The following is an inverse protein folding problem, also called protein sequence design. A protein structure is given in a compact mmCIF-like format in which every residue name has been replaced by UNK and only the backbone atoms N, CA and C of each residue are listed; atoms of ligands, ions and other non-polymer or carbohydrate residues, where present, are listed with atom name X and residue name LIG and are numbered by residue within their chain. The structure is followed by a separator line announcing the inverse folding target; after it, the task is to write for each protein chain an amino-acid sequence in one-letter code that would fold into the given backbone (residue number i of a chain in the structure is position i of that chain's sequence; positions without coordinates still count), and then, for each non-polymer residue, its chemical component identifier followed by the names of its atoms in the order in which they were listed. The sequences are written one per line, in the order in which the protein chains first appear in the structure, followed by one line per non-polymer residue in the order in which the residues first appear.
data_IF_269767135347
#
_entry.id   IF_269767135347
#
_cell.length_a   1.000
_cell.length_b   1.000
_cell.length_c   1.000
_cell.angle_alpha   90.00
_cell.angle_beta   90.00
_cell.angle_gamma   90.00
#
_symmetry.space_group_name_H-M   'P 1'
#
loop_
_entity.id
_entity.type
_entity.pdbx_description
1 polymer ?
#
# COMPACT_ATOMS: atom_id res chain seq x y z
N UNK A 1 -39.71 51.39 41.53
CA UNK A 1 -38.24 51.96 42.16
C UNK A 1 -37.29 51.67 41.02
N UNK A 2 -37.48 52.49 39.84
CA UNK A 2 -35.75 53.65 39.49
C UNK A 2 -35.21 52.62 39.88
N UNK A 3 -34.37 52.46 38.83
CA UNK A 3 -33.46 52.89 37.70
C UNK A 3 -31.69 53.80 38.15
N UNK A 4 -31.13 53.20 37.82
CA UNK A 4 -29.80 54.17 37.42
C UNK A 4 -28.45 54.09 37.62
N UNK A 5 -27.87 53.79 36.16
CA UNK A 5 -26.82 53.72 35.88
C UNK A 5 -25.58 54.88 36.80
N UNK A 6 -24.00 54.70 36.83
CA UNK A 6 -23.35 56.02 36.20
C UNK A 6 -21.78 55.69 36.91
N UNK A 7 -20.67 55.92 36.19
CA UNK A 7 -19.60 55.78 35.83
C UNK A 7 -18.67 56.16 37.06
N UNK A 8 -17.05 55.29 36.92
CA UNK A 8 -15.73 55.89 37.23
C UNK A 8 -15.56 57.48 37.90
N UNK A 9 -14.69 57.25 38.34
CA UNK A 9 -13.94 58.88 38.58
C UNK A 9 -13.20 58.39 39.41
N UNK A 10 -11.55 58.92 39.38
CA UNK A 10 -10.03 59.03 40.45
C UNK A 10 -10.59 59.74 41.30
N UNK A 11 -9.41 59.52 42.17
CA UNK A 11 -8.34 60.38 42.55
C UNK A 11 -7.03 59.84 43.90
N UNK A 12 -6.11 59.59 43.53
CA UNK A 12 -4.76 59.99 44.31
C UNK A 12 -4.35 60.02 45.71
N UNK A 13 -3.52 59.51 46.56
CA UNK A 13 -2.23 60.54 46.17
C UNK A 13 -1.03 59.79 46.16
N UNK A 14 0.38 59.53 46.02
CA UNK A 14 1.49 59.46 46.06
C UNK A 14 2.64 58.73 47.53
N UNK A 15 3.73 58.24 46.90
CA UNK A 15 5.04 58.93 46.96
C UNK A 15 5.54 57.51 46.81
N UNK A 16 6.26 57.60 45.60
CA UNK A 16 7.53 58.29 45.10
C UNK A 16 9.11 57.27 45.68
N UNK A 17 9.64 56.67 44.94
CA UNK A 17 10.99 56.74 44.37
C UNK A 17 11.82 55.92 43.81
N UNK A 18 12.03 56.58 42.28
CA UNK A 18 12.90 56.32 41.64
C UNK A 18 14.04 56.39 42.06
N UNK A 19 15.84 56.03 41.23
CA UNK A 19 15.78 56.16 40.01
C UNK A 19 16.94 54.46 39.89
N UNK A 20 17.13 53.78 38.82
CA UNK A 20 17.62 54.60 37.46
C UNK A 20 18.14 53.37 36.47
N UNK A 21 17.97 53.96 35.26
CA UNK A 21 17.83 53.63 33.91
C UNK A 21 19.39 52.99 33.56
N UNK A 22 18.75 51.86 32.82
CA UNK A 22 19.99 51.55 31.74
C UNK A 22 18.68 50.95 30.43
N UNK A 23 18.77 51.73 29.35
CA UNK A 23 17.81 50.53 27.94
C UNK A 23 19.41 49.62 27.37
N UNK A 24 18.43 48.98 26.93
CA UNK A 24 18.92 48.54 25.27
C UNK A 24 18.34 47.31 25.16
N UNK A 25 17.20 47.25 24.03
CA UNK A 25 17.11 46.17 22.35
C UNK A 25 16.20 44.87 22.34
N UNK A 26 15.79 45.18 21.81
CA UNK A 26 14.57 44.00 21.22
C UNK A 26 14.97 42.73 20.71
N UNK A 27 14.37 42.15 20.67
CA UNK A 27 15.03 40.33 20.18
C UNK A 27 13.55 39.30 20.36
N UNK A 28 12.62 39.34 19.48
CA UNK A 28 11.80 38.19 18.95
C UNK A 28 12.51 37.15 18.35
N UNK A 29 11.96 36.29 19.02
CA UNK A 29 12.92 34.96 17.97
C UNK A 29 11.92 34.14 18.09
N UNK A 30 11.98 34.47 16.11
CA UNK A 30 11.38 33.24 15.48
C UNK A 30 11.93 31.55 16.06
N UNK A 31 11.14 30.62 15.52
CA UNK A 31 11.49 29.49 15.60
C UNK A 31 11.60 29.02 14.64
N UNK A 32 12.51 29.47 13.44
CA UNK A 32 12.42 28.86 12.29
C UNK A 32 13.97 27.95 12.25
N UNK A 33 13.83 26.70 11.84
CA UNK A 33 14.95 25.74 11.46
C UNK A 33 15.55 26.25 10.39
N UNK A 34 17.30 26.22 10.91
CA UNK A 34 18.27 26.93 10.01
C UNK A 34 18.69 25.58 8.97
N UNK A 35 18.85 26.72 7.66
CA UNK A 35 18.78 25.92 6.35
C UNK A 35 19.90 25.09 6.44
N UNK A 36 20.93 24.82 7.44
CA UNK A 36 22.14 24.09 7.69
C UNK A 36 21.40 22.71 8.65
N UNK A 37 20.52 23.02 9.13
CA UNK A 37 20.22 21.55 9.69
C UNK A 37 19.46 20.73 8.78
N UNK A 38 18.66 20.98 7.23
CA UNK A 38 18.14 21.07 6.99
C UNK A 38 19.29 19.66 5.71
N UNK A 39 20.51 19.89 5.77
CA UNK A 39 21.01 19.37 4.91
C UNK A 39 21.99 17.82 5.91
N UNK A 40 21.85 18.17 7.10
CA UNK A 40 22.21 17.28 7.94
C UNK A 40 21.73 16.11 8.10
N UNK A 41 20.02 16.06 8.08
CA UNK A 41 19.05 14.99 7.95
C UNK A 41 18.72 14.05 6.68
N UNK A 42 19.29 14.49 5.35
CA UNK A 42 19.25 14.15 4.48
C UNK A 42 20.61 12.78 3.63
N UNK A 43 22.17 13.00 5.15
CA UNK A 43 23.24 12.27 4.76
C UNK A 43 23.12 11.24 5.88
N UNK A 44 22.21 10.88 6.92
CA UNK A 44 22.13 10.03 7.68
C UNK A 44 20.63 8.79 7.56
N UNK A 45 20.19 9.25 6.22
CA UNK A 45 19.37 7.89 5.41
C UNK A 45 20.22 6.90 4.82
N UNK A 46 21.43 7.10 4.50
CA UNK A 46 22.30 6.44 3.55
C UNK A 46 23.30 5.36 4.01
N UNK A 47 23.10 4.95 4.95
CA UNK A 47 24.72 3.68 5.62
C UNK A 47 23.31 2.63 5.48
N UNK A 48 21.83 1.75 5.85
CA UNK A 48 21.71 0.83 5.77
C UNK A 48 21.49 0.28 4.65
N UNK A 49 22.09 0.60 3.18
CA UNK A 49 21.89 -0.13 1.97
C UNK A 49 23.99 -0.97 2.27
N UNK A 50 23.44 -1.89 2.75
CA UNK A 50 24.23 -3.31 3.02
C UNK A 50 24.68 -3.91 4.24
N UNK A 51 23.59 -4.55 4.48
CA UNK A 51 23.97 -6.35 5.62
C UNK A 51 22.40 -6.28 5.57
N UNK A 52 21.94 -7.23 4.52
CA UNK A 52 20.59 -8.04 4.48
C UNK A 52 21.28 -9.41 3.56
N UNK A 53 21.44 -10.26 3.97
CA UNK A 53 22.00 -11.60 3.36
C UNK A 53 21.95 -11.29 1.83
N UNK A 54 23.36 -11.50 1.37
CA UNK A 54 23.97 -11.71 0.40
C UNK A 54 24.12 -13.58 0.49
N UNK A 55 22.70 -13.87 0.43
CA UNK A 55 23.54 -15.65 0.79
C UNK A 55 21.54 -16.61 0.40
N UNK A 56 20.94 -15.88 -0.43
CA UNK A 56 19.98 -16.70 -0.84
C UNK A 56 20.51 -16.38 -2.69
N UNK A 57 21.17 -17.25 -3.28
CA UNK A 57 20.75 -17.64 -4.71
C UNK A 57 19.94 -17.18 -5.59
N UNK A 58 19.51 -16.71 -6.55
CA UNK A 58 18.92 -16.08 -7.39
C UNK A 58 17.51 -17.64 -7.42
N UNK A 59 17.37 -18.38 -6.39
CA UNK A 59 16.01 -19.04 -6.88
C UNK A 59 14.93 -18.29 -8.21
N UNK A 60 15.26 -18.57 -9.61
CA UNK A 60 14.34 -18.49 -10.23
C UNK A 60 13.41 -19.66 -11.03
N UNK A 61 12.13 -19.26 -11.65
CA UNK A 61 11.81 -20.30 -11.91
C UNK A 61 11.33 -19.80 -13.69
N UNK A 62 12.02 -20.51 -14.39
CA UNK A 62 11.56 -20.20 -15.89
C UNK A 62 11.88 -18.67 -16.50
N UNK A 63 12.55 -18.37 -15.64
CA UNK A 63 13.56 -17.05 -15.81
C UNK A 63 12.93 -15.95 -14.81
N UNK A 64 11.58 -16.28 -13.76
CA UNK A 64 10.97 -15.51 -12.93
C UNK A 64 11.88 -15.19 -11.38
N UNK A 65 12.43 -14.30 -11.08
CA UNK A 65 13.03 -13.93 -9.96
C UNK A 65 12.36 -14.37 -9.08
N UNK A 66 12.44 -14.85 -7.99
CA UNK A 66 11.53 -14.75 -6.57
C UNK A 66 12.00 -14.20 -5.58
N UNK A 67 11.91 -13.73 -4.66
CA UNK A 67 11.97 -13.33 -3.00
C UNK A 67 11.33 -14.05 -2.08
N UNK A 68 11.70 -13.53 -0.67
CA UNK A 68 11.17 -13.79 0.08
C UNK A 68 9.88 -12.59 0.27
N UNK A 69 8.87 -13.16 1.34
CA UNK A 69 7.78 -12.51 1.36
C UNK A 69 7.80 -12.01 2.90
N UNK A 70 8.77 -10.86 3.16
CA UNK A 70 8.98 -9.86 4.13
C UNK A 70 9.46 -11.59 5.37
N UNK A 71 9.18 -11.44 6.43
CA UNK A 71 9.41 -12.31 7.52
C UNK A 71 8.80 -13.64 7.26
N UNK A 72 8.14 -13.92 6.43
CA UNK A 72 7.32 -15.42 6.74
C UNK A 72 7.96 -16.48 6.31
N UNK A 73 9.35 -16.31 5.41
CA UNK A 73 10.13 -17.63 4.81
C UNK A 73 9.26 -17.84 3.42
N UNK A 74 8.24 -17.82 3.24
CA UNK A 74 7.15 -18.07 2.08
C UNK A 74 7.83 -16.87 1.04
N UNK A 75 8.42 -18.11 -0.59
CA UNK A 75 9.29 -17.32 -1.67
C UNK A 75 8.04 -17.08 -2.96
N UNK A 76 8.33 -15.87 -3.40
CA UNK A 76 6.70 -15.36 -3.71
C UNK A 76 7.36 -14.67 -5.46
N UNK A 77 7.16 -14.86 -6.52
CA UNK A 77 7.65 -14.28 -7.81
C UNK A 77 7.38 -12.88 -7.74
N UNK A 78 8.39 -12.26 -8.10
CA UNK A 78 8.88 -11.01 -7.97
C UNK A 78 7.76 -10.34 -8.26
N UNK A 79 6.95 -11.05 -9.98
CA UNK A 79 5.99 -10.13 -10.14
C UNK A 79 4.87 -11.09 -9.91
N UNK A 80 2.94 -10.75 -9.72
CA UNK A 80 2.35 -10.87 -9.41
C UNK A 80 1.00 -10.65 -10.17
N UNK A 81 -0.01 -11.56 -10.53
CA UNK A 81 -0.92 -11.45 -11.24
C UNK A 81 -2.35 -11.06 -9.99
N UNK A 82 -2.55 -9.81 -10.86
CA UNK A 82 -3.93 -8.84 -10.62
C UNK A 82 -5.07 -9.41 -10.52
N UNK A 83 -6.04 -9.46 -9.40
CA UNK A 83 -7.52 -10.17 -9.93
C UNK A 83 -8.36 -9.45 -10.49
N UNK A 84 -8.26 -8.35 -10.41
CA UNK A 84 -9.43 -7.14 -10.45
C UNK A 84 -9.66 -7.08 -12.17
N UNK A 85 -8.83 -7.16 -12.94
CA UNK A 85 -8.93 -7.45 -14.49
C UNK A 85 -9.59 -8.87 -15.07
N UNK A 86 -9.10 -9.82 -13.87
CA UNK A 86 -9.43 -11.50 -14.89
C UNK A 86 -11.26 -11.19 -14.47
N UNK A 87 -11.78 -10.47 -14.18
CA UNK A 87 -13.07 -10.40 -14.27
C UNK A 87 -14.29 -10.30 -14.82
N UNK A 88 -13.08 -9.41 -16.18
CA UNK A 88 -13.76 -8.86 -17.22
C UNK A 88 -13.73 -9.12 -18.40
N UNK A 89 -13.21 -10.24 -18.77
CA UNK A 89 -13.33 -10.97 -19.89
C UNK A 89 -14.61 -11.07 -20.07
N UNK A 90 -15.15 -11.12 -21.57
CA UNK A 90 -16.04 -12.03 -22.74
C UNK A 90 -16.06 -13.08 -22.35
N UNK A 91 -15.34 -14.12 -22.59
CA UNK A 91 -14.98 -15.46 -22.37
C UNK A 91 -14.26 -15.83 -21.26
N UNK A 92 -14.95 -16.23 -19.89
CA UNK A 92 -14.41 -16.60 -18.80
C UNK A 92 -13.09 -17.62 -18.62
N UNK A 93 -12.92 -18.75 -19.94
CA UNK A 93 -11.75 -19.33 -20.42
C UNK A 93 -10.55 -18.62 -20.43
N UNK A 94 -10.62 -17.64 -21.34
CA UNK A 94 -9.50 -16.60 -21.78
C UNK A 94 -8.91 -15.84 -19.91
N UNK A 95 -9.71 -15.61 -18.95
CA UNK A 95 -8.94 -15.42 -17.67
C UNK A 95 -8.50 -16.98 -17.37
N UNK A 96 -9.08 -17.74 -16.94
CA UNK A 96 -9.11 -19.05 -16.90
C UNK A 96 -7.39 -19.42 -17.58
N UNK A 97 -7.20 -19.22 -18.80
CA UNK A 97 -6.05 -19.46 -19.72
C UNK A 97 -4.83 -18.24 -19.19
N UNK A 98 -5.02 -17.02 -18.60
CA UNK A 98 -4.11 -16.17 -18.23
C UNK A 98 -3.58 -16.65 -17.20
N UNK A 99 -4.59 -17.15 -16.37
CA UNK A 99 -4.05 -17.35 -14.57
C UNK A 99 -3.41 -18.26 -14.53
N UNK A 100 -3.39 -19.87 -15.53
CA UNK A 100 -2.61 -20.80 -15.53
C UNK A 100 -1.09 -20.85 -16.24
N UNK A 101 -1.24 -19.57 -17.45
CA UNK A 101 0.07 -19.87 -18.68
C UNK A 101 0.56 -18.99 -17.49
N UNK A 102 0.25 -17.87 -16.73
CA UNK A 102 1.56 -17.44 -15.49
C UNK A 102 1.82 -18.22 -14.60
N UNK A 103 1.07 -19.20 -13.93
CA UNK A 103 1.71 -19.99 -13.10
C UNK A 103 2.36 -20.95 -14.07
N UNK A 104 2.36 -21.67 -15.28
CA UNK A 104 2.94 -22.79 -15.86
C UNK A 104 4.31 -21.62 -16.35
N UNK A 105 4.68 -20.50 -16.25
CA UNK A 105 5.63 -19.60 -17.24
C UNK A 105 6.40 -18.94 -15.31
N UNK A 106 5.93 -19.60 -14.24
CA UNK A 106 6.90 -18.96 -13.00
C UNK A 106 6.29 -18.40 -12.10
N UNK A 107 4.80 -17.53 -12.51
CA UNK A 107 4.33 -16.47 -11.65
C UNK A 107 3.91 -17.49 -10.31
N UNK A 108 3.85 -17.49 -8.84
CA UNK A 108 3.04 -17.78 -8.23
C UNK A 108 2.20 -16.96 -7.03
N UNK A 109 1.95 -15.82 -6.98
CA UNK A 109 1.94 -14.96 -6.36
C UNK A 109 -0.01 -14.25 -7.19
N UNK A 110 -0.86 -14.83 -6.40
CA UNK A 110 -1.95 -14.65 -7.07
C UNK A 110 -2.91 -13.54 -6.39
N UNK A 111 -3.37 -12.23 -6.57
CA UNK A 111 -3.70 -11.35 -5.86
C UNK A 111 -5.36 -11.46 -6.34
N UNK A 112 -6.44 -11.17 -5.29
CA UNK A 112 -7.88 -10.74 -5.57
C UNK A 112 -8.32 -10.07 -4.47
N UNK A 113 -10.38 -9.93 -4.76
CA UNK A 113 -10.54 -9.39 -3.66
C UNK A 113 -12.10 -9.36 -3.79
N UNK A 114 -13.09 -9.77 -2.71
CA UNK A 114 -14.24 -10.04 -2.64
C UNK A 114 -15.13 -9.74 -3.49
N UNK A 115 -14.69 -8.35 -3.74
CA UNK A 115 -15.78 -7.44 -4.41
C UNK A 115 -15.32 -6.88 -5.87
N UNK A 116 -14.34 -7.48 -6.44
CA UNK A 116 -13.62 -6.90 -7.94
C UNK A 116 -14.84 -7.79 -8.77
N UNK A 117 -15.74 -6.97 -9.71
CA UNK A 117 -16.26 -7.53 -11.00
C UNK A 117 -17.42 -8.04 -9.92
N UNK A 118 -18.21 -8.20 -8.36
CA UNK A 118 -19.09 -8.43 -8.50
C UNK A 118 -18.40 -9.94 -7.58
N UNK A 119 -17.46 -10.56 -7.19
CA UNK A 119 -16.84 -11.56 -6.84
C UNK A 119 -16.95 -12.60 -8.26
N UNK A 120 -16.77 -12.09 -9.53
CA UNK A 120 -16.77 -12.95 -10.95
C UNK A 120 -14.72 -13.19 -10.61
N UNK A 121 -14.29 -12.15 -10.16
CA UNK A 121 -12.55 -12.51 -10.46
C UNK A 121 -12.38 -13.37 -9.51
N UNK A 122 -12.96 -13.99 -8.33
CA UNK A 122 -12.87 -15.15 -7.31
C UNK A 122 -13.20 -16.08 -8.00
N UNK A 123 -14.58 -16.11 -8.61
CA UNK A 123 -15.29 -17.35 -9.05
C UNK A 123 -14.05 -18.09 -10.07
N UNK A 124 -13.30 -17.16 -10.85
CA UNK A 124 -12.62 -17.57 -12.21
C UNK A 124 -11.49 -18.29 -11.78
N UNK A 125 -10.90 -17.14 -10.98
CA UNK A 125 -9.96 -17.19 -9.98
C UNK A 125 -9.85 -19.04 -9.35
N UNK A 126 -10.96 -19.32 -8.78
CA UNK A 126 -10.62 -20.68 -8.36
C UNK A 126 -11.25 -21.81 -8.97
N UNK A 127 -11.89 -21.65 -10.60
CA UNK A 127 -11.76 -22.32 -11.30
C UNK A 127 -10.62 -22.61 -11.96
N UNK A 128 -9.62 -21.44 -12.00
CA UNK A 128 -8.44 -21.52 -12.91
C UNK A 128 -7.45 -22.55 -11.89
N UNK A 129 -7.60 -22.60 -10.38
CA UNK A 129 -6.75 -23.30 -9.37
C UNK A 129 -6.89 -24.80 -9.49
N UNK A 130 -8.40 -25.01 -10.08
CA UNK A 130 -8.39 -26.66 -9.81
C UNK A 130 -7.23 -27.57 -10.86
N UNK A 131 -6.84 -28.69 -10.37
CA UNK A 131 -6.54 -29.57 -11.33
C UNK A 131 -5.07 -29.59 -11.14
N UNK A 132 -4.76 -29.08 -9.88
CA UNK A 132 -3.12 -28.93 -8.79
C UNK A 132 -2.88 -27.81 -9.11
N UNK A 133 -3.46 -27.29 -10.06
CA UNK A 133 -2.86 -25.30 -9.29
C UNK A 133 -2.69 -24.59 -8.26
N UNK A 134 -3.97 -25.21 -7.48
CA UNK A 134 -3.73 -24.30 -6.28
C UNK A 134 -2.12 -24.76 -5.25
N UNK A 135 -1.51 -25.98 -5.64
CA UNK A 135 -0.32 -26.28 -5.16
C UNK A 135 0.55 -25.36 -5.26
N UNK A 136 0.14 -24.84 -6.44
CA UNK A 136 1.43 -24.12 -7.21
C UNK A 136 1.20 -22.71 -6.70
N UNK A 137 0.42 -22.08 -5.91
CA UNK A 137 0.12 -20.64 -5.87
C UNK A 137 0.33 -20.30 -4.59
N UNK A 138 0.60 -19.21 -4.46
CA UNK A 138 0.41 -18.13 -2.89
C UNK A 138 -0.82 -17.68 -3.56
N UNK A 139 -1.83 -18.02 -2.83
CA UNK A 139 -3.23 -17.21 -2.70
C UNK A 139 -3.95 -16.44 -1.97
N UNK A 140 -3.91 -15.18 -2.65
CA UNK A 140 -3.87 -13.79 -1.35
C UNK A 140 -5.75 -13.56 -2.08
N UNK A 141 -6.30 -12.80 -0.96
CA UNK A 141 -7.72 -12.10 -1.31
C UNK A 141 -8.25 -11.17 -0.29
N UNK A 142 -8.88 -9.65 -0.24
CA UNK A 142 -9.19 -8.78 0.91
C UNK A 142 -10.60 -8.99 0.63
N UNK A 143 -10.48 -8.26 2.09
CA UNK A 143 -12.39 -7.85 2.40
C UNK A 143 -12.58 -6.41 2.86
N UNK A 144 -13.29 -6.26 2.76
CA UNK A 144 -13.79 -4.47 3.03
C UNK A 144 -14.29 -4.37 4.59
N UNK A 145 -14.59 -5.54 5.20
CA UNK A 145 -15.50 -5.32 6.52
C UNK A 145 -14.29 -4.62 7.20
N UNK A 146 -15.15 -3.59 8.23
CA UNK A 146 -15.02 -3.36 9.20
C UNK A 146 -15.41 -3.72 10.49
N UNK A 147 -16.31 -4.61 10.24
CA UNK A 147 -16.99 -5.47 11.86
C UNK A 147 -16.94 -6.40 11.51
N UNK A 148 -16.67 -7.65 12.39
CA UNK A 148 -16.46 -8.50 12.79
C UNK A 148 -17.36 -9.21 11.75
N UNK A 149 -19.00 -8.98 12.02
CA UNK A 149 -20.04 -10.11 11.10
C UNK A 149 -19.83 -10.05 9.86
N UNK A 150 -19.59 -8.25 8.96
CA UNK A 150 -18.91 -7.99 7.76
C UNK A 150 -18.04 -8.48 7.04
N UNK A 151 -16.52 -8.91 8.30
CA UNK A 151 -15.29 -9.49 7.61
C UNK A 151 -15.50 -10.51 7.43
N UNK A 152 -15.96 -11.59 8.38
CA UNK A 152 -16.14 -13.18 8.27
C UNK A 152 -17.44 -13.69 7.20
N UNK A 153 -18.54 -12.85 6.97
CA UNK A 153 -19.41 -13.17 5.54
C UNK A 153 -18.38 -13.20 4.41
N UNK A 154 -17.65 -11.80 4.13
CA UNK A 154 -17.24 -11.81 2.84
C UNK A 154 -15.66 -12.70 2.92
N UNK A 155 -15.10 -13.12 4.02
CA UNK A 155 -14.31 -14.21 3.93
C UNK A 155 -14.70 -15.55 3.86
N UNK A 156 -15.89 -15.56 4.14
CA UNK A 156 -16.55 -17.38 3.93
C UNK A 156 -17.07 -17.44 2.69
N UNK A 157 -17.62 -16.06 1.75
CA UNK A 157 -18.18 -16.31 0.73
C UNK A 157 -17.02 -16.30 -0.69
N UNK A 158 -15.63 -15.62 0.15
CA UNK A 158 -14.34 -15.96 -0.69
C UNK A 158 -13.62 -16.89 -0.92
N UNK A 159 -13.81 -17.63 0.44
CA UNK A 159 -13.14 -18.86 0.31
C UNK A 159 -14.08 -20.19 -0.47
N UNK A 160 -15.37 -19.45 -0.88
CA UNK A 160 -16.66 -20.56 -1.44
C UNK A 160 -16.53 -20.50 -3.15
N UNK A 161 -16.01 -18.94 -3.14
CA UNK A 161 -15.93 -18.82 -4.51
C UNK A 161 -14.56 -19.33 -5.26
N UNK A 162 -13.86 -18.95 -4.16
CA UNK A 162 -12.13 -19.41 -4.94
C UNK A 162 -11.81 -21.02 -4.39
N UNK A 163 -13.16 -21.46 -4.18
CA UNK A 163 -12.87 -23.41 -3.96
C UNK A 163 -12.10 -23.88 -2.89
N UNK A 164 -11.59 -23.06 -2.09
CA UNK A 164 -10.55 -23.69 -1.21
C UNK A 164 -10.75 -23.27 0.20
N UNK A 165 -9.68 -24.55 1.18
CA UNK A 165 -10.56 -24.27 2.60
C UNK A 165 -9.55 -22.95 3.36
N UNK A 166 -8.15 -22.98 2.52
CA UNK A 166 -7.28 -21.76 3.12
C UNK A 166 -7.63 -21.02 2.20
N UNK A 167 -6.52 -19.28 2.68
CA UNK A 167 -6.34 -18.27 2.06
C UNK A 167 -5.11 -18.37 2.78
N UNK A 168 -4.13 -18.25 1.81
CA UNK A 168 -2.47 -18.07 2.23
C UNK A 168 -2.46 -16.38 2.74
N UNK A 169 -2.63 -15.26 1.82
CA UNK A 169 -2.75 -13.86 2.61
C UNK A 169 -4.24 -13.61 2.62
N UNK A 170 -4.72 -12.97 3.63
CA UNK A 170 -5.86 -11.84 3.78
C UNK A 170 -5.69 -10.56 4.09
N UNK A 171 -6.48 -9.54 3.32
CA UNK A 171 -5.93 -8.28 3.50
C UNK A 171 -7.15 -7.80 3.98
N UNK A 172 -6.83 -6.58 5.24
CA UNK A 172 -8.18 -5.74 4.85
C UNK A 172 -8.08 -4.42 3.51
N UNK A 173 -9.23 -4.51 2.98
CA UNK A 173 -8.97 -3.58 1.57
C UNK A 173 -9.56 -2.18 1.51
N UNK A 174 -9.11 -1.59 1.04
CA UNK A 174 -9.62 -0.05 0.74
C UNK A 174 -9.24 0.14 2.45
N UNK A 175 -8.10 0.55 3.12
CA UNK A 175 -7.57 1.22 4.31
C UNK A 175 -7.37 2.88 3.71
N UNK A 176 -8.33 3.20 3.39
CA UNK A 176 -8.34 4.38 2.42
C UNK A 176 -9.22 6.05 3.49
N UNK A 177 -9.95 5.62 4.87
CA UNK A 177 -9.80 6.49 5.42
C UNK A 177 -9.59 6.74 7.10
N UNK A 178 -9.41 7.76 7.49
CA UNK A 178 -8.84 8.01 8.87
C UNK A 178 -9.43 7.46 9.80
N UNK A 179 -10.59 7.20 9.71
CA UNK A 179 -11.27 5.95 10.55
C UNK A 179 -11.16 4.59 10.80
N UNK A 180 -10.90 3.86 9.62
CA UNK A 180 -10.73 2.72 9.25
C UNK A 180 -9.82 1.77 10.47
N UNK A 181 -8.61 2.43 10.86
CA UNK A 181 -7.78 1.66 11.91
C UNK A 181 -8.70 1.24 12.91
N UNK A 182 -9.04 2.61 13.25
CA UNK A 182 -9.84 2.30 14.27
C UNK A 182 -11.28 1.64 14.41
N UNK A 183 -11.70 1.38 13.45
CA UNK A 183 -12.75 0.34 13.04
C UNK A 183 -12.35 -1.11 13.03
N UNK A 184 -11.19 -0.89 12.21
CA UNK A 184 -10.60 -3.00 12.39
C UNK A 184 -10.55 -3.09 13.56
N UNK A 185 -10.11 -2.41 14.28
CA UNK A 185 -9.08 -2.86 15.62
C UNK A 185 -10.10 -2.62 16.80
N UNK A 186 -11.38 -2.51 16.83
CA UNK A 186 -12.52 -1.90 17.73
C UNK A 186 -12.56 -3.26 18.14
N UNK A 187 -13.70 -3.18 19.45
CA UNK A 187 -14.68 -4.31 19.95
C UNK A 187 -15.32 -4.72 19.03
N UNK A 188 -15.90 -6.17 18.49
CA UNK A 188 -16.73 -6.26 17.57
C UNK A 188 -15.93 -5.90 16.12
N UNK A 189 -14.70 -5.53 15.89
CA UNK A 189 -13.88 -4.60 14.40
C UNK A 189 -13.81 -5.93 13.82
N UNK A 190 -13.20 -5.99 12.72
CA UNK A 190 -13.40 -6.42 11.73
C UNK A 190 -11.81 -7.91 11.73
N UNK A 191 -11.30 -7.26 12.50
CA UNK A 191 -9.98 -7.83 13.44
C UNK A 191 -10.09 -9.37 14.10
N UNK A 192 -11.33 -8.83 14.75
CA UNK A 192 -11.59 -10.45 15.71
C UNK A 192 -12.10 -11.80 14.21
N UNK A 193 -12.35 -11.36 13.54
CA UNK A 193 -13.13 -12.44 12.67
C UNK A 193 -12.06 -13.26 11.95
N UNK A 194 -10.85 -11.96 11.85
CA UNK A 194 -9.64 -12.52 10.80
C UNK A 194 -8.93 -13.27 11.86
N UNK A 195 -8.22 -13.20 13.01
CA UNK A 195 -7.93 -13.71 14.21
C UNK A 195 -8.53 -15.48 13.96
N UNK A 196 -9.91 -14.98 14.41
CA UNK A 196 -10.72 -15.88 14.54
C UNK A 196 -10.31 -17.10 13.64
N UNK A 197 -10.89 -16.83 12.02
CA UNK A 197 -10.27 -17.41 11.07
C UNK A 197 -8.96 -17.87 10.83
N UNK A 198 -7.81 -17.24 11.30
CA UNK A 198 -6.18 -17.47 11.50
C UNK A 198 -5.81 -18.89 12.02
N UNK A 199 -6.83 -18.87 13.53
CA UNK A 199 -6.79 -19.69 14.24
C UNK A 199 -7.36 -21.11 14.11
N UNK A 200 -8.53 -21.07 12.92
CA UNK A 200 -9.02 -21.82 12.29
C UNK A 200 -8.90 -22.67 11.46
N UNK A 201 -7.00 -22.14 10.81
CA UNK A 201 -6.32 -22.59 9.66
C UNK A 201 -6.97 -22.07 8.62
N UNK A 202 -8.00 -21.26 8.41
CA UNK A 202 -8.57 -20.79 7.15
C UNK A 202 -7.62 -19.65 6.42
N UNK A 203 -6.81 -18.98 7.11
CA UNK A 203 -6.42 -17.97 6.84
C UNK A 203 -4.95 -18.02 7.14
N UNK A 204 -3.38 -17.72 6.41
CA UNK A 204 -2.13 -18.23 7.10
C UNK A 204 -1.46 -16.50 7.66
N UNK A 205 -1.54 -15.70 6.91
CA UNK A 205 -1.10 -14.10 6.87
C UNK A 205 -2.44 -13.32 6.94
N UNK A 206 -1.87 -12.16 7.05
CA UNK A 206 -2.60 -11.10 7.09
C UNK A 206 -2.44 -9.88 7.14
N UNK A 207 -2.81 -9.38 6.18
CA UNK A 207 -2.16 -7.67 5.93
C UNK A 207 -3.29 -6.68 5.24
N UNK A 208 -3.09 -5.47 5.02
CA UNK A 208 -3.99 -4.62 4.46
C UNK A 208 -3.49 -3.76 3.56
N UNK A 209 -4.45 -3.05 2.97
CA UNK A 209 -4.02 -2.54 1.56
C UNK A 209 -4.72 -1.10 1.49
N UNK A 210 -3.91 -0.45 0.75
CA UNK A 210 -4.87 1.36 0.38
C UNK A 210 -4.12 1.86 -0.01
N UNK A 211 -4.65 3.25 -1.21
CA UNK A 211 -3.78 3.92 -1.77
C UNK A 211 -4.03 5.06 -1.83
N UNK A 212 -5.10 5.87 -0.97
CA UNK A 212 -5.28 7.27 -0.28
C UNK A 212 -4.15 8.27 -0.16
N UNK A 213 -3.74 7.39 1.00
CA UNK A 213 -2.80 8.39 1.74
C UNK A 213 -1.79 7.45 2.64
N UNK A 214 -0.42 7.98 2.47
CA UNK A 214 0.76 7.16 3.72
C UNK A 214 0.74 7.16 5.01
N UNK A 215 -0.16 8.62 4.98
CA UNK A 215 -0.43 9.08 6.21
C UNK A 215 -1.86 7.71 7.25
N UNK A 216 -2.55 7.66 6.57
CA UNK A 216 -3.62 6.33 6.60
C UNK A 216 -2.94 4.95 6.56
N UNK A 217 -1.72 4.92 6.00
CA UNK A 217 -0.96 3.50 6.19
C UNK A 217 -0.35 3.44 7.63
N UNK A 218 0.26 5.33 7.89
CA UNK A 218 1.14 5.26 9.24
C UNK A 218 0.44 4.79 9.83
N UNK A 219 -0.99 5.38 10.38
CA UNK A 219 -1.88 5.45 11.05
C UNK A 219 -2.25 3.91 11.43
N UNK A 220 -2.69 2.76 10.33
CA UNK A 220 -3.28 2.05 10.98
C UNK A 220 -2.21 0.85 11.46
N UNK A 221 -0.70 1.28 11.28
CA UNK A 221 0.47 0.60 11.34
C UNK A 221 0.47 0.32 13.28
N UNK A 222 0.65 2.24 13.42
CA UNK A 222 0.60 2.28 14.87
C UNK A 222 -0.69 1.69 15.41
N UNK A 223 -2.23 1.51 15.13
CA UNK A 223 -3.18 0.99 15.69
C UNK A 223 -2.69 0.03 15.99
N UNK A 224 -2.40 -0.89 14.78
CA UNK A 224 -2.01 -2.48 15.18
C UNK A 224 -1.26 -2.76 16.57
N UNK A 225 -0.20 -2.04 16.62
CA UNK A 225 1.20 -1.80 17.23
C UNK A 225 0.51 -1.40 18.60
N UNK A 226 -0.35 -0.60 18.68
CA UNK A 226 -1.07 -0.28 19.75
C UNK A 226 -1.99 -1.30 20.34
N UNK A 227 -2.28 -2.50 19.46
CA UNK A 227 -3.15 -3.48 20.18
C UNK A 227 -2.21 -4.74 19.66
N UNK A 228 -1.03 -4.16 20.00
CA UNK A 228 -0.18 -5.93 19.85
C UNK A 228 0.35 -7.03 18.98
N UNK A 229 -0.48 -5.94 17.59
CA UNK A 229 -0.77 -7.07 16.43
C UNK A 229 0.48 -6.57 15.41
N UNK A 230 0.96 -7.28 14.66
CA UNK A 230 1.90 -6.78 13.50
C UNK A 230 1.59 -7.31 12.18
N UNK A 231 1.64 -6.72 11.11
CA UNK A 231 1.20 -7.36 9.98
C UNK A 231 1.87 -8.16 9.29
N UNK A 232 1.43 -8.82 8.75
CA UNK A 232 2.51 -9.89 8.12
C UNK A 232 3.00 -9.24 6.31
N UNK A 233 1.88 -8.48 5.95
CA UNK A 233 2.45 -7.88 4.49
C UNK A 233 1.55 -6.69 4.72
N UNK A 234 1.52 -5.46 4.05
CA UNK A 234 1.28 -4.19 3.49
C UNK A 234 1.52 -4.39 1.76
N UNK A 235 0.18 -4.21 0.97
CA UNK A 235 -0.19 -3.52 -0.51
C UNK A 235 -0.24 -2.24 -0.44
N UNK A 236 0.48 -1.48 -1.64
CA UNK A 236 0.50 0.04 -1.02
C UNK A 236 0.61 0.55 -2.79
N UNK A 237 0.42 1.57 -3.47
CA UNK A 237 0.83 1.83 -4.28
C UNK A 237 2.29 2.35 -4.51
N UNK A 238 3.40 1.99 -5.42
CA UNK A 238 4.50 2.08 -5.63
C UNK A 238 4.70 1.77 -7.10
N UNK A 239 5.33 2.89 -7.68
CA UNK A 239 5.73 3.39 -8.85
C UNK A 239 6.34 5.07 -9.44
N UNK A 240 6.46 4.99 -10.38
CA UNK A 240 7.51 6.65 -11.01
C UNK A 240 6.95 7.36 -10.51
N UNK A 241 5.56 7.30 -10.07
CA UNK A 241 5.04 8.90 -9.45
C UNK A 241 4.63 9.18 -8.42
N UNK A 242 4.58 7.91 -7.62
CA UNK A 242 4.17 7.82 -6.23
C UNK A 242 5.76 8.99 -5.65
N UNK A 243 6.99 8.76 -5.88
CA UNK A 243 8.04 9.93 -5.61
C UNK A 243 7.80 11.04 -5.61
N UNK A 244 6.90 11.20 -5.86
CA UNK A 244 7.17 12.96 -6.09
C UNK A 244 5.69 13.21 -5.66
N UNK A 245 4.73 12.52 -5.16
CA UNK A 245 3.32 13.42 -4.66
C UNK A 245 2.61 12.36 -3.42
N UNK A 246 2.67 13.06 -2.41
CA UNK A 246 2.12 11.81 -1.52
C UNK A 246 2.69 10.80 -1.40
N UNK A 247 3.82 10.44 -1.17
CA UNK A 247 4.67 9.07 -1.40
C UNK A 247 4.80 8.08 -0.25
N UNK A 248 4.44 7.23 -0.99
CA UNK A 248 4.19 5.57 0.27
C UNK A 248 5.60 5.22 0.13
N UNK A 249 6.63 5.58 -1.53
CA UNK A 249 7.88 4.95 -1.36
C UNK A 249 8.99 5.72 -0.11
N UNK A 250 8.35 7.24 0.45
CA UNK A 250 9.15 7.81 1.09
C UNK A 250 8.63 7.99 2.84
N UNK A 251 7.70 7.67 2.81
CA UNK A 251 6.53 7.59 4.12
C UNK A 251 7.02 6.23 5.04
N UNK A 252 6.25 5.05 3.77
CA UNK A 252 5.82 3.70 5.10
C UNK A 252 6.49 2.64 4.47
N UNK A 253 7.28 2.58 3.40
CA UNK A 253 8.16 1.52 3.05
C UNK A 253 9.15 1.34 3.50
N UNK A 254 10.29 2.77 4.30
CA UNK A 254 11.32 2.54 5.37
C UNK A 254 10.71 1.88 6.33
N UNK A 255 9.52 2.11 7.28
CA UNK A 255 9.09 1.20 8.36
C UNK A 255 8.41 -0.01 8.12
N UNK A 256 8.49 -0.62 6.83
CA UNK A 256 7.62 -1.71 6.66
C UNK A 256 9.21 -2.48 6.47
N UNK A 257 9.89 -1.70 5.95
CA UNK A 257 11.46 -2.63 5.37
C UNK A 257 11.95 -3.05 6.84
N UNK A 258 11.69 -2.23 7.44
CA UNK A 258 13.08 -1.69 9.04
C UNK A 258 12.13 -2.68 10.05
N UNK A 259 10.53 -3.08 9.90
CA UNK A 259 10.09 -3.83 10.49
C UNK A 259 10.12 -5.59 9.93
N UNK A 260 10.44 -5.49 8.73
CA UNK A 260 10.54 -6.83 8.44
C UNK A 260 9.30 -7.51 7.60
N UNK A 261 8.12 -6.58 7.24
CA UNK A 261 6.88 -6.58 6.59
C UNK A 261 7.05 -6.57 5.68
N UNK A 262 6.16 -7.84 4.64
CA UNK A 262 6.04 -7.86 3.07
C UNK A 262 5.81 -6.65 2.68
N UNK A 263 6.46 -6.15 1.61
CA UNK A 263 6.08 -5.51 0.95
C UNK A 263 5.66 -5.70 -0.51
N UNK A 264 4.04 -5.12 -0.65
CA UNK A 264 3.19 -5.60 -1.98
C UNK A 264 3.31 -4.00 -2.68
N UNK A 265 3.57 -4.23 -4.32
CA UNK A 265 4.21 -2.84 -4.88
C UNK A 265 2.71 -2.94 -5.96
N UNK A 266 1.29 -1.85 -5.84
CA UNK A 266 0.74 -2.61 -6.73
C UNK A 266 0.82 -1.07 -7.40
N UNK A 267 -0.27 -0.99 -8.48
CA UNK A 267 -0.57 0.57 -9.24
C UNK A 267 0.75 0.77 -10.20
N UNK A 268 1.62 -0.03 -10.65
CA UNK A 268 2.86 0.33 -11.21
C UNK A 268 2.32 1.45 -12.24
N UNK A 269 1.59 1.34 -12.91
CA UNK A 269 0.81 1.68 -14.36
C UNK A 269 0.15 3.03 -14.05
N UNK A 270 -0.62 3.17 -12.39
CA UNK A 270 -2.31 3.92 -12.03
C UNK A 270 -3.46 2.89 -12.91
N UNK A 271 -3.67 1.76 -13.39
CA UNK A 271 -4.51 1.89 -13.80
C UNK A 271 -4.26 2.44 -15.14
N UNK A 272 -3.59 2.10 -16.27
CA UNK A 272 -3.06 2.97 -17.80
C UNK A 272 -2.97 4.33 -17.37
N UNK A 273 -3.42 5.14 -16.38
CA UNK A 273 -3.15 6.48 -16.40
C UNK A 273 -1.76 7.22 -16.41
N UNK A 274 -0.66 6.07 -15.85
CA UNK A 274 0.36 6.71 -16.13
C UNK A 274 1.12 6.88 -17.20
N UNK A 275 0.92 6.24 -18.32
CA UNK A 275 1.34 5.68 -19.35
C UNK A 275 0.86 6.91 -20.34
N UNK A 276 -0.08 7.79 -20.06
CA UNK A 276 -1.13 9.15 -20.70
C UNK A 276 0.18 10.35 -20.56
N UNK A 277 0.63 10.12 -19.88
CA UNK A 277 1.79 11.32 -19.91
C UNK A 277 2.67 11.32 -20.30
N UNK A 278 3.26 9.92 -21.37
CA UNK A 278 4.24 9.86 -22.08
C UNK A 278 5.31 9.44 -21.47
N UNK A 279 5.71 9.55 -20.18
CA UNK A 279 7.01 9.94 -19.26
C UNK A 279 7.91 8.56 -19.70
N UNK A 280 7.09 7.71 -19.75
CA UNK A 280 7.43 6.01 -19.15
C UNK A 280 6.90 5.32 -20.17
N UNK A 281 7.70 4.33 -19.89
CA UNK A 281 7.26 2.59 -21.15
C UNK A 281 6.68 1.80 -19.82
N UNK A 282 5.63 0.83 -19.98
CA UNK A 282 5.07 -0.50 -19.30
C UNK A 282 6.41 -0.91 -18.79
N UNK A 283 7.42 -1.21 -19.35
CA UNK A 283 8.55 -2.13 -18.68
C UNK A 283 9.37 -0.99 -17.54
N UNK A 284 9.49 0.50 -17.89
CA UNK A 284 10.11 1.19 -17.03
C UNK A 284 9.36 0.81 -15.90
N UNK A 285 7.79 1.63 -15.55
CA UNK A 285 6.73 0.97 -14.63
C UNK A 285 7.18 -0.22 -13.79
N UNK A 286 7.52 -0.98 -14.44
CA UNK A 286 7.49 -2.43 -13.73
C UNK A 286 8.49 -2.58 -13.16
N UNK A 287 9.86 -2.09 -13.97
CA UNK A 287 11.32 -2.77 -13.58
C UNK A 287 11.57 -1.25 -12.53
N UNK A 288 10.98 0.05 -11.98
CA UNK A 288 10.78 0.98 -11.19
C UNK A 288 10.50 0.03 -10.07
N UNK A 289 8.89 -0.11 -10.25
CA UNK A 289 8.58 -1.14 -8.80
C UNK A 289 9.10 -2.15 -8.51
N UNK A 290 9.84 -2.98 -9.12
CA UNK A 290 10.76 -4.08 -8.71
C UNK A 290 12.39 -3.83 -8.01
N UNK A 291 12.50 -2.79 -8.38
CA UNK A 291 13.88 -2.22 -8.08
C UNK A 291 13.73 -1.86 -6.48
N UNK A 292 12.33 -1.11 -5.80
CA UNK A 292 12.45 -0.89 -4.79
C UNK A 292 12.20 -2.34 -4.28
N UNK A 293 12.56 -2.43 -2.56
CA UNK A 293 12.75 -3.40 -2.01
C UNK A 293 11.31 -4.17 -1.55
N UNK A 294 10.50 -4.42 -2.79
CA UNK A 294 9.23 -5.16 -2.91
C UNK A 294 9.58 -6.43 -3.09
N UNK A 295 8.89 -7.63 -1.97
CA UNK A 295 8.14 -9.01 -2.11
C UNK A 295 7.53 -9.60 -3.74
N UNK A 296 6.73 -8.67 -4.19
CA UNK A 296 6.06 -8.72 -5.22
C UNK A 296 5.60 -7.50 -5.89
N UNK A 297 5.49 -7.42 -7.25
CA UNK A 297 4.85 -6.82 -7.69
C UNK A 297 3.80 -6.92 -8.14
N UNK A 298 2.28 -6.39 -7.73
CA UNK A 298 0.83 -6.89 -8.51
C UNK A 298 0.68 -6.45 -9.81
N UNK A 299 0.91 -7.01 -10.87
CA UNK A 299 0.36 -6.31 -12.39
C UNK A 299 -1.16 -6.98 -12.68
N UNK A 300 -2.13 -5.93 -13.45
CA UNK A 300 -3.00 -6.77 -14.32
C UNK A 300 -3.05 -7.33 -14.90
N UNK A 301 -3.52 -7.88 -15.69
CA UNK A 301 -3.23 -8.81 -17.08
C UNK A 301 -4.94 -9.46 -17.47
N UNK A 302 -5.59 -8.40 -18.55
CA UNK A 302 -6.17 -8.42 -18.92
C UNK A 302 -6.29 -9.17 -20.20
N UNK A 303 -5.52 -10.13 -20.79
CA UNK A 303 -4.96 -10.71 -22.01
C UNK A 303 -3.87 -11.33 -22.04
N UNK A 304 -3.61 -12.26 -22.95
CA UNK A 304 -2.16 -12.81 -23.19
C UNK A 304 -1.42 -11.75 -23.84
N UNK A 305 -1.25 -10.88 -24.85
CA UNK A 305 -0.06 -10.35 -24.96
C UNK A 305 0.61 -9.46 -23.75
N UNK A 306 -0.35 -8.73 -22.71
CA UNK A 306 -0.09 -8.15 -21.45
C UNK A 306 0.45 -9.10 -20.31
N UNK A 307 0.22 -10.43 -20.01
CA UNK A 307 0.60 -11.34 -19.72
C UNK A 307 2.20 -11.90 -20.08
N UNK A 308 2.26 -11.93 -21.41
CA UNK A 308 3.56 -12.00 -21.70
C UNK A 308 4.49 -10.32 -21.35
N UNK A 309 3.98 -9.45 -21.67
CA UNK A 309 4.95 -8.29 -20.89
C UNK A 309 5.06 -8.39 -20.05
N UNK A 310 4.45 -8.64 -18.78
CA UNK A 310 4.63 -9.23 -17.81
C UNK A 310 5.64 -9.72 -17.52
N UNK A 311 5.69 -11.19 -18.17
CA UNK A 311 6.76 -12.24 -17.71
C UNK A 311 8.03 -11.61 -18.30
N UNK A 312 8.14 -10.58 -19.61
CA UNK A 312 9.22 -10.18 -20.72
C UNK A 312 9.91 -9.31 -19.07
N UNK A 313 8.96 -8.34 -18.21
CA UNK A 313 8.97 -7.64 -17.50
C UNK A 313 10.36 -7.83 -16.52
N UNK A 314 9.79 -9.17 -16.00
CA UNK A 314 10.36 -10.17 -15.10
C UNK A 314 11.62 -10.28 -15.42
N UNK A 315 11.68 -11.30 -16.41
CA UNK A 315 12.71 -12.15 -17.02
C UNK A 315 14.07 -11.11 -17.52
N UNK A 316 13.54 -10.14 -17.92
CA UNK A 316 14.59 -9.21 -18.31
C UNK A 316 15.00 -8.15 -16.82
N UNK A 317 14.23 -8.25 -15.70
CA UNK A 317 14.61 -7.43 -15.11
C UNK A 317 15.91 -7.52 -14.31
N UNK A 318 16.32 -6.28 -14.03
CA UNK A 318 18.43 -6.03 -13.60
C UNK A 318 17.84 -5.00 -12.56
N UNK A 319 18.27 -5.05 -11.22
CA UNK A 319 18.48 -3.80 -10.25
C UNK A 319 19.01 -2.75 -11.32
N UNK A 320 17.95 -1.80 -10.58
CA UNK A 320 18.32 -0.26 -11.61
C UNK A 320 19.51 0.61 -10.45
N UNK A 321 20.61 1.04 -11.42
CA UNK A 321 21.58 1.57 -10.66
C UNK A 321 21.35 3.08 -10.07
N UNK A 322 21.98 4.10 -9.43
CA UNK A 322 21.36 5.27 -8.82
C UNK A 322 21.41 6.28 -10.23
N UNK A 323 22.42 5.94 -11.05
CA UNK A 323 21.75 6.83 -12.37
C UNK A 323 20.45 6.40 -13.17
N UNK A 324 20.24 5.37 -13.12
CA UNK A 324 19.20 4.72 -14.07
C UNK A 324 17.91 5.24 -13.49
N UNK A 325 17.82 5.20 -11.84
CA UNK A 325 16.45 5.47 -10.99
C UNK A 325 16.57 6.80 -11.13
N UNK A 326 17.19 7.90 -11.22
CA UNK A 326 17.61 9.54 -11.14
C UNK A 326 16.88 9.48 -12.47
N UNK A 327 17.41 9.00 -13.82
CA UNK A 327 16.61 9.48 -15.08
C UNK A 327 15.48 9.11 -14.94
N UNK A 328 14.70 8.08 -14.45
CA UNK A 328 13.22 7.75 -14.68
C UNK A 328 12.68 8.71 -13.40
N UNK A 329 13.54 9.21 -12.75
CA UNK A 329 13.21 9.94 -11.42
C UNK A 329 12.28 11.46 -11.98
N UNK A 330 13.74 12.04 -13.12
CA UNK A 330 13.50 13.43 -14.11
C UNK A 330 13.01 13.13 -14.52
N UNK A 331 12.58 11.95 -15.24
CA UNK A 331 11.69 12.14 -16.97
C UNK A 331 9.86 12.62 -15.63
N UNK A 332 9.35 11.97 -14.55
CA UNK A 332 8.51 11.87 -13.86
C UNK A 332 8.30 12.77 -12.83
N UNK A 333 9.24 13.73 -12.57
CA UNK A 333 9.23 14.81 -11.80
C UNK A 333 8.03 15.74 -12.08
N UNK A 334 7.72 16.29 -13.35
CA UNK A 334 6.62 17.53 -13.41
C UNK A 334 5.56 17.02 -13.51
N UNK A 335 5.52 15.57 -14.48
CA UNK A 335 4.23 14.57 -14.44
C UNK A 335 3.32 14.69 -12.86
N UNK A 336 4.45 14.01 -11.98
CA UNK A 336 4.16 13.50 -10.98
C UNK A 336 3.74 14.33 -9.70
N UNK A 337 4.50 15.47 -9.84
CA UNK A 337 4.06 16.71 -8.69
C UNK A 337 2.81 17.13 -8.09
N UNK A 338 2.19 16.92 -8.89
CA UNK A 338 0.44 17.36 -8.72
C UNK A 338 -0.44 16.37 -8.01
N UNK A 339 0.03 14.94 -8.48
CA UNK A 339 -0.81 13.81 -8.31
C UNK A 339 -1.97 13.59 -9.23
N UNK A 340 -1.85 14.52 -10.37
CA UNK A 340 -2.90 14.01 -11.83
C UNK A 340 -2.75 13.11 -12.23
N UNK A 341 -1.48 12.06 -12.13
CA UNK A 341 -1.35 10.30 -12.86
C UNK A 341 -2.21 9.78 -11.97
N UNK A 342 -2.28 10.27 -11.01
CA UNK A 342 -2.26 9.17 -9.91
C UNK A 342 -3.80 9.15 -8.80
N UNK A 343 -4.55 9.38 -9.81
CA UNK A 343 -6.23 9.37 -9.32
C UNK A 343 -6.73 9.04 -8.24
N UNK A 344 -5.95 7.87 -7.88
CA UNK A 344 -6.36 7.02 -6.69
C UNK A 344 -5.84 7.57 -5.54
N UNK A 345 -5.33 8.42 -5.68
CA UNK A 345 -5.02 9.29 -4.31
C UNK A 345 -6.09 10.47 -4.75
N UNK A 346 -6.24 11.02 -5.27
CA UNK A 346 -6.71 12.44 -5.79
C UNK A 346 -8.50 12.22 -5.80
N UNK A 347 -8.76 11.24 -6.71
CA UNK A 347 -10.38 10.90 -6.66
C UNK A 347 -11.09 10.13 -5.83
N UNK A 348 -12.10 9.74 -6.06
CA UNK A 348 -12.93 8.36 -5.47
C UNK A 348 -13.26 7.79 -6.79
N UNK A 349 -12.51 7.50 -7.62
CA UNK A 349 -13.08 6.86 -8.86
C UNK A 349 -12.35 5.37 -8.57
N UNK A 350 -11.26 5.09 -7.76
CA UNK A 350 -10.70 4.02 -7.31
C UNK A 350 -11.41 3.22 -6.19
N UNK A 351 -11.96 4.17 -5.90
CA UNK A 351 -12.63 3.84 -3.86
C UNK A 351 -14.27 2.87 -4.14
N UNK A 352 -14.06 1.42 -4.43
CA UNK A 352 -15.10 0.66 -4.75
C UNK A 352 -15.98 0.58 -3.01
N UNK A 353 -15.71 0.96 -1.87
CA UNK A 353 -16.06 1.38 -1.03
C UNK A 353 -16.71 2.25 -0.40
N UNK A 354 -15.69 3.63 -1.37
CA UNK A 354 -17.05 4.60 -1.08
C UNK A 354 -17.92 4.58 -2.13
N UNK A 355 -18.09 3.94 -3.07
CA UNK A 355 -19.42 3.71 -3.85
C UNK A 355 -20.28 2.90 -2.87
N UNK A 356 -19.85 1.58 -1.99
CA UNK A 356 -20.16 0.80 -1.46
C UNK A 356 -20.13 0.68 -0.08
N UNK A 357 -20.38 1.71 0.67
CA UNK A 357 -20.46 2.21 1.73
C UNK A 357 -20.85 0.76 3.07
N UNK A 358 -21.72 0.42 2.24
CA UNK A 358 -22.64 -0.64 3.14
C UNK A 358 -21.84 -1.97 3.73
N UNK A 359 -20.93 -1.93 2.43
CA UNK A 359 -19.24 -3.58 2.43
C UNK A 359 -18.97 -3.20 3.67
N UNK A 360 -18.76 -2.17 4.34
CA UNK A 360 -17.52 -1.99 5.47
C UNK A 360 -18.38 -2.78 7.00
N UNK A 361 -19.91 -2.91 6.69
CA UNK A 361 -20.78 -3.57 7.87
C UNK A 361 -21.06 -2.37 9.00
#
# INVERSE_FOLDING_TARGET
MTSDNVNFKQSRSDHSHQPHLQEEITGNRDSGFSRREFVGMAAASLVMAGTLNASAADESNNGIPYRTLGRTGERVSVIGLGGYHLGKQSDPEESIRIIRSGIDEGINFLDNCWDYNGGESEVRMGKALRGGYRQKAFLMTKIDGRTKTAAAAQLNESLRRLQTDRIDLLQFHEVIRDSDPDRVFADGGGMEAVLEAKKAGKVRFIGFTGHKSPDIHLKMLATASKHGFKFDAVQMPLNVMDAHFNSFEKKVLPVLTEDGIAVLGMKSMGDHVILESKAVTPIECLHYSMNLPTSVVITGCDSMPILQQALQAARSFQPLDHSQVAALLAKTAKPGEAGQFELYKTSHQFDGTYANPQWLG
#
